data_IF_872140542429
#
_entry.id   IF_872140542429
#
_cell.length_a   1.000
_cell.length_b   1.000
_cell.length_c   1.000
_cell.angle_alpha   90.00
_cell.angle_beta   90.00
_cell.angle_gamma   90.00
#
_symmetry.space_group_name_H-M   'P 1'
#
loop_
_entity.id
_entity.type
_entity.pdbx_description
1 polymer ?
#
# COMPACT_ATOMS: atom_id res chain seq x y z
N UNK A 1 -34.32 -21.00 -52.96
CA UNK A 1 -35.37 -20.85 -51.72
C UNK A 1 -34.19 -21.75 -50.57
N UNK A 2 -33.46 -20.88 -50.13
CA UNK A 2 -32.92 -20.57 -48.96
C UNK A 2 -33.63 -20.27 -47.69
N UNK A 3 -34.16 -21.13 -46.52
CA UNK A 3 -34.86 -19.95 -45.62
C UNK A 3 -33.43 -19.89 -44.80
N UNK A 4 -33.39 -18.86 -43.91
CA UNK A 4 -32.78 -18.51 -43.01
C UNK A 4 -33.41 -19.16 -41.90
N UNK A 5 -32.34 -19.88 -41.00
CA UNK A 5 -32.49 -20.72 -39.49
C UNK A 5 -32.83 -19.53 -38.80
N UNK A 6 -33.93 -20.15 -37.90
CA UNK A 6 -34.02 -18.80 -36.65
C UNK A 6 -33.49 -19.26 -35.46
N UNK A 7 -32.31 -19.94 -35.41
CA UNK A 7 -31.15 -19.99 -34.32
C UNK A 7 -29.91 -19.58 -34.13
N UNK A 8 -29.49 -18.47 -35.41
CA UNK A 8 -28.22 -17.78 -35.14
C UNK A 8 -27.96 -16.69 -34.21
N UNK A 9 -27.71 -17.19 -33.49
CA UNK A 9 -27.33 -16.12 -31.86
C UNK A 9 -26.12 -15.43 -32.04
N UNK A 10 -25.79 -14.56 -33.81
CA UNK A 10 -24.82 -14.49 -34.12
C UNK A 10 -25.34 -13.62 -35.27
N UNK A 11 -26.17 -13.05 -35.27
CA UNK A 11 -26.61 -12.52 -36.44
C UNK A 11 -26.29 -11.01 -36.32
N UNK A 12 -26.08 -9.82 -37.09
CA UNK A 12 -26.56 -8.66 -37.26
C UNK A 12 -28.05 -7.88 -36.78
N UNK A 13 -28.48 -7.09 -35.53
CA UNK A 13 -29.35 -6.72 -35.25
C UNK A 13 -30.12 -5.93 -36.66
N UNK A 14 -31.31 -6.46 -37.20
CA UNK A 14 -32.11 -5.99 -37.77
C UNK A 14 -32.79 -4.94 -37.29
N UNK A 15 -32.89 -3.67 -38.11
CA UNK A 15 -32.81 -2.59 -37.60
C UNK A 15 -34.30 -2.38 -37.66
N UNK A 16 -34.77 -1.52 -36.61
CA UNK A 16 -35.95 -0.65 -36.30
C UNK A 16 -36.32 0.58 -36.86
N UNK A 17 -36.88 1.19 -37.67
CA UNK A 17 -37.64 2.08 -38.40
C UNK A 17 -38.42 3.34 -36.91
N UNK A 18 -37.33 4.28 -37.46
CA UNK A 18 -38.52 5.44 -37.10
C UNK A 18 -38.62 6.22 -35.33
N UNK A 19 -37.82 7.44 -35.65
CA UNK A 19 -38.41 8.38 -34.93
C UNK A 19 -36.94 9.62 -34.63
N UNK A 20 -37.00 10.52 -35.62
CA UNK A 20 -36.70 11.62 -35.88
C UNK A 20 -36.86 12.32 -34.50
N UNK A 21 -36.43 13.20 -33.63
CA UNK A 21 -36.54 14.79 -33.47
C UNK A 21 -35.41 15.67 -33.55
N UNK A 22 -35.81 16.61 -33.90
CA UNK A 22 -35.16 18.06 -34.16
C UNK A 22 -33.99 18.43 -34.11
N UNK A 23 -33.29 18.82 -35.74
CA UNK A 23 -31.89 19.33 -35.34
C UNK A 23 -32.52 21.03 -34.66
N UNK A 24 -31.24 21.88 -34.19
CA UNK A 24 -31.59 22.96 -33.73
C UNK A 24 -30.45 23.95 -34.88
N UNK A 25 -31.37 25.14 -35.03
CA UNK A 25 -30.85 26.00 -36.32
C UNK A 25 -28.88 26.84 -36.59
N UNK A 26 -28.64 25.93 -37.74
CA UNK A 26 -27.29 26.52 -37.65
C UNK A 26 -27.19 27.75 -38.22
N UNK A 27 -25.76 28.05 -37.50
CA UNK A 27 -25.42 29.65 -37.37
C UNK A 27 -24.33 29.75 -38.94
N UNK A 28 -24.36 31.05 -39.18
CA UNK A 28 -23.89 31.29 -40.35
C UNK A 28 -22.46 31.32 -40.95
N UNK A 29 -22.50 30.77 -41.98
CA UNK A 29 -21.18 30.42 -42.78
C UNK A 29 -20.46 31.92 -42.83
N UNK A 30 -18.81 31.93 -42.23
CA UNK A 30 -17.98 32.74 -43.07
C UNK A 30 -17.04 32.41 -43.97
N UNK A 31 -16.48 33.47 -44.91
CA UNK A 31 -16.26 33.26 -45.87
C UNK A 31 -14.87 32.63 -46.49
N UNK A 32 -14.48 31.44 -46.95
CA UNK A 32 -13.16 31.35 -47.29
C UNK A 32 -12.09 32.25 -47.79
N UNK A 33 -11.03 31.65 -46.74
CA UNK A 33 -10.40 32.16 -47.63
C UNK A 33 -8.92 31.29 -47.55
N UNK A 34 -8.37 31.38 -48.69
CA UNK A 34 -7.21 30.63 -49.24
C UNK A 34 -5.94 29.84 -48.77
N UNK A 35 -5.12 28.86 -49.20
CA UNK A 35 -4.48 27.85 -48.66
C UNK A 35 -3.15 28.41 -48.89
N UNK A 36 -2.30 29.06 -47.23
CA UNK A 36 -1.06 28.89 -47.20
C UNK A 36 -0.61 28.02 -46.73
N UNK A 37 0.70 27.52 -47.81
CA UNK A 37 1.13 26.23 -46.98
C UNK A 37 2.57 27.11 -46.18
N UNK A 38 1.98 26.50 -45.05
CA UNK A 38 3.28 27.15 -43.96
C UNK A 38 3.47 26.18 -43.30
N UNK A 39 5.01 25.79 -43.09
CA UNK A 39 5.48 24.52 -42.28
C UNK A 39 5.21 24.68 -40.43
N UNK A 40 4.68 24.02 -39.99
CA UNK A 40 4.97 24.41 -38.23
C UNK A 40 6.05 24.71 -37.89
N UNK A 41 6.88 26.08 -37.20
CA UNK A 41 7.91 25.79 -37.17
C UNK A 41 8.24 25.47 -35.13
N UNK A 42 8.95 24.48 -35.48
CA UNK A 42 9.45 23.98 -33.88
C UNK A 42 9.16 25.11 -32.87
N UNK A 43 8.84 25.34 -31.52
CA UNK A 43 9.23 25.88 -30.75
C UNK A 43 10.79 25.67 -29.94
N UNK A 44 11.52 26.96 -30.40
CA UNK A 44 13.09 26.26 -29.89
C UNK A 44 13.03 26.47 -27.69
N UNK A 45 14.28 25.88 -27.79
CA UNK A 45 14.66 25.55 -26.74
C UNK A 45 14.20 26.03 -25.42
N UNK A 46 13.92 25.50 -24.74
CA UNK A 46 13.70 25.76 -23.20
C UNK A 46 15.49 24.49 -22.36
N UNK A 47 16.34 25.26 -21.65
CA UNK A 47 17.32 24.40 -21.36
C UNK A 47 16.77 23.02 -20.24
N UNK A 48 17.32 22.26 -20.03
CA UNK A 48 17.04 21.46 -19.29
C UNK A 48 16.89 21.38 -17.81
N UNK A 49 15.63 21.81 -17.28
CA UNK A 49 16.20 21.90 -15.72
C UNK A 49 16.01 20.23 -15.27
N UNK A 50 17.36 20.21 -14.53
CA UNK A 50 17.86 18.76 -13.80
C UNK A 50 16.55 19.00 -12.64
N UNK A 51 15.60 17.96 -12.80
CA UNK A 51 15.10 18.16 -11.60
C UNK A 51 14.98 16.69 -11.16
N UNK A 52 15.22 16.20 -10.11
CA UNK A 52 15.06 14.57 -9.64
C UNK A 52 13.47 14.72 -9.38
N UNK A 53 12.57 14.63 -10.27
CA UNK A 53 10.94 14.47 -9.96
C UNK A 53 10.85 12.79 -10.75
N UNK A 54 10.45 12.14 -10.11
CA UNK A 54 9.86 10.89 -10.52
C UNK A 54 9.31 11.56 -11.47
N UNK A 55 8.68 11.03 -12.76
CA UNK A 55 7.84 11.30 -13.84
C UNK A 55 6.24 10.83 -12.93
N UNK A 56 5.57 11.79 -12.59
CA UNK A 56 4.36 11.75 -12.07
C UNK A 56 3.46 11.41 -13.55
N UNK A 57 3.46 10.16 -13.99
CA UNK A 57 2.35 9.66 -14.88
C UNK A 57 1.20 9.96 -14.98
N UNK A 58 1.28 10.97 -16.31
CA UNK A 58 0.09 11.87 -16.67
C UNK A 58 -1.34 10.29 -16.58
N UNK A 59 -1.94 10.75 -15.76
CA UNK A 59 -3.40 10.14 -15.77
C UNK A 59 -4.43 10.72 -17.37
N UNK A 60 -4.31 9.35 -18.54
CA UNK A 60 -4.63 9.03 -19.17
C UNK A 60 -6.28 9.47 -19.16
N UNK A 61 -7.08 10.38 -19.75
CA UNK A 61 -8.67 10.58 -19.18
C UNK A 61 -9.11 8.84 -19.86
N UNK A 62 -9.43 8.60 -18.39
CA UNK A 62 -9.94 7.17 -18.84
C UNK A 62 -11.34 7.83 -19.23
N UNK A 63 -11.72 6.45 -19.70
CA UNK A 63 -13.13 6.39 -20.67
C UNK A 63 -13.72 6.15 -19.16
N UNK A 64 -15.40 7.01 -18.99
CA UNK A 64 -16.00 6.67 -18.06
C UNK A 64 -16.73 4.98 -18.01
N UNK A 65 -16.06 3.99 -16.86
CA UNK A 65 -16.85 2.82 -16.81
C UNK A 65 -15.64 1.75 -17.00
N UNK A 66 -14.18 2.29 -16.84
CA UNK A 66 -13.51 1.45 -16.97
C UNK A 66 -12.64 1.19 -15.36
N UNK A 67 -12.82 -0.05 -14.98
CA UNK A 67 -12.17 -0.48 -13.40
C UNK A 67 -10.67 -0.28 -14.40
N UNK A 68 -10.01 0.51 -14.16
CA UNK A 68 -8.09 0.67 -14.29
C UNK A 68 -8.02 -0.03 -13.21
N UNK A 69 -7.19 -1.23 -13.61
CA UNK A 69 -6.62 -2.17 -12.63
C UNK A 69 -5.12 -0.97 -12.75
N UNK A 70 -4.61 -0.83 -11.33
CA UNK A 70 -3.26 -0.44 -10.62
C UNK A 70 -2.41 -1.09 -11.67
N UNK A 71 -1.28 -0.84 -12.43
CA UNK A 71 -0.87 -1.40 -12.97
C UNK A 71 1.03 -1.22 -12.12
N UNK A 72 0.43 -0.30 -11.44
CA UNK A 72 1.82 0.31 -10.38
C UNK A 72 1.39 -0.30 -8.88
N UNK A 73 1.98 -0.12 -7.71
CA UNK A 73 1.39 -0.10 -6.11
C UNK A 73 1.48 1.12 -5.95
N UNK A 74 -0.05 1.88 -5.35
CA UNK A 74 0.00 2.69 -4.77
C UNK A 74 0.73 3.41 -3.84
N UNK A 75 1.06 4.85 -3.87
CA UNK A 75 2.69 5.07 -2.98
C UNK A 75 2.05 5.22 -1.86
N UNK A 76 0.89 5.45 -1.30
CA UNK A 76 0.47 4.62 0.72
C UNK A 76 1.14 3.54 0.79
N UNK A 77 1.03 2.55 -0.15
CA UNK A 77 1.09 0.98 0.21
C UNK A 77 2.95 0.95 0.07
N UNK A 78 3.57 1.72 -0.82
CA UNK A 78 5.22 1.66 -1.15
C UNK A 78 5.20 2.15 0.35
N UNK A 79 5.08 3.17 1.00
CA UNK A 79 5.32 3.53 1.59
C UNK A 79 5.54 2.68 3.25
N UNK A 80 3.68 2.08 3.41
CA UNK A 80 3.82 1.38 4.32
C UNK A 80 4.40 -0.05 4.48
N UNK A 81 4.98 -0.15 3.39
CA UNK A 81 6.04 -1.35 2.86
C UNK A 81 7.00 -0.82 3.72
N UNK A 82 7.63 -0.06 3.45
CA UNK A 82 8.97 0.67 3.70
C UNK A 82 8.89 1.21 5.14
N UNK A 83 7.93 1.09 5.53
CA UNK A 83 7.65 1.38 7.14
C UNK A 83 7.68 0.18 7.97
N UNK A 84 6.82 -0.76 7.44
CA UNK A 84 7.02 -2.13 7.66
C UNK A 84 8.52 -3.01 8.08
N UNK A 85 9.50 -2.28 6.85
CA UNK A 85 10.52 -3.33 7.00
C UNK A 85 11.77 -1.91 8.20
N UNK A 86 11.18 -1.03 8.01
CA UNK A 86 12.22 -0.32 9.02
C UNK A 86 12.10 -0.85 10.57
N UNK A 87 10.66 -0.67 10.63
CA UNK A 87 10.42 -0.98 12.01
C UNK A 87 10.73 -2.48 12.19
N UNK A 88 10.70 -3.28 11.61
CA UNK A 88 10.90 -4.79 11.32
C UNK A 88 12.56 -5.14 12.10
N UNK A 89 13.38 -4.21 11.28
CA UNK A 89 14.55 -4.08 11.36
C UNK A 89 14.74 -3.56 12.80
N UNK A 90 14.72 -2.10 13.22
CA UNK A 90 14.42 -2.16 14.71
C UNK A 90 14.09 -2.91 15.55
N UNK A 91 13.03 -3.57 15.47
CA UNK A 91 12.52 -4.83 16.18
C UNK A 91 13.57 -5.85 16.66
N UNK A 92 14.48 -6.67 15.42
CA UNK A 92 15.24 -7.05 15.64
C UNK A 92 16.15 -6.96 16.68
N UNK A 93 16.75 -5.68 16.14
CA UNK A 93 17.78 -4.94 16.76
C UNK A 93 17.52 -4.76 18.33
N UNK A 94 16.15 -4.27 18.48
CA UNK A 94 15.83 -4.22 20.02
C UNK A 94 15.66 -5.22 20.74
N UNK A 95 15.27 -6.49 19.84
CA UNK A 95 14.68 -8.02 20.71
C UNK A 95 16.53 -8.37 20.60
N UNK A 96 17.14 -8.46 20.23
CA UNK A 96 18.43 -8.36 20.30
C UNK A 96 19.36 -8.07 21.73
N UNK A 97 19.05 -6.76 21.78
CA UNK A 97 19.79 -5.76 23.15
C UNK A 97 18.90 -5.72 23.78
N UNK A 98 17.58 -6.84 24.52
CA UNK A 98 16.73 -6.67 25.26
C UNK A 98 17.38 -8.26 25.64
N UNK A 99 17.58 -9.50 24.51
CA UNK A 99 18.11 -10.10 24.96
C UNK A 99 19.49 -10.16 25.80
N UNK A 100 20.36 -9.53 25.14
CA UNK A 100 21.16 -9.59 25.93
C UNK A 100 21.64 -8.38 27.54
N UNK A 101 20.37 -7.73 27.51
CA UNK A 101 20.39 -7.22 29.03
C UNK A 101 19.98 -8.40 29.64
N UNK A 102 18.80 -9.05 29.66
CA UNK A 102 17.99 -10.00 30.21
C UNK A 102 18.95 -10.98 30.50
N UNK A 103 20.05 -11.63 30.05
CA UNK A 103 20.93 -12.30 30.01
C UNK A 103 22.28 -11.82 30.95
N UNK A 104 22.76 -10.76 30.75
CA UNK A 104 23.68 -9.76 31.76
C UNK A 104 22.88 -9.86 33.33
N UNK A 105 21.53 -9.69 33.44
CA UNK A 105 20.84 -9.39 34.50
C UNK A 105 20.97 -10.52 35.03
N UNK A 106 20.20 -12.01 34.34
CA UNK A 106 20.91 -13.30 34.73
C UNK A 106 21.62 -13.83 35.59
N UNK A 107 23.22 -13.72 35.14
CA UNK A 107 24.29 -14.03 34.97
C UNK A 107 24.73 -13.17 36.55
N UNK A 108 24.23 -11.81 36.88
CA UNK A 108 24.71 -11.34 37.94
C UNK A 108 23.74 -11.68 38.90
N UNK A 109 22.28 -11.55 39.05
CA UNK A 109 21.83 -12.49 39.95
C UNK A 109 22.16 -14.12 40.24
N UNK A 110 22.77 -14.38 39.81
CA UNK A 110 23.29 -16.03 39.87
C UNK A 110 24.90 -15.69 40.44
N UNK A 111 25.58 -14.95 39.90
CA UNK A 111 26.73 -14.46 41.29
C UNK A 111 26.35 -13.88 42.33
N UNK A 112 25.39 -13.47 42.53
CA UNK A 112 24.61 -12.64 43.81
C UNK A 112 24.10 -13.65 44.95
N UNK A 113 24.00 -14.91 44.39
CA UNK A 113 23.22 -15.95 45.03
C UNK A 113 21.83 -16.17 44.68
N UNK A 114 21.32 -15.42 44.25
CA UNK A 114 19.59 -14.82 44.07
C UNK A 114 19.04 -15.33 42.65
N UNK A 115 19.97 -16.25 41.97
CA UNK A 115 19.36 -16.86 40.91
C UNK A 115 18.43 -17.31 40.68
N UNK A 116 17.81 -18.68 41.46
CA UNK A 116 16.44 -19.35 41.80
C UNK A 116 15.28 -18.95 42.00
N UNK A 117 15.40 -17.24 42.44
CA UNK A 117 14.55 -16.43 42.58
C UNK A 117 14.54 -15.68 41.32
N UNK A 118 15.22 -15.66 40.26
CA UNK A 118 15.35 -14.84 39.53
C UNK A 118 14.85 -15.33 37.88
N UNK A 119 14.93 -16.61 38.04
CA UNK A 119 14.98 -17.78 36.96
C UNK A 119 13.56 -17.68 36.10
N UNK A 120 12.19 -17.61 36.55
CA UNK A 120 11.25 -16.97 36.35
C UNK A 120 10.59 -16.30 35.72
N UNK A 121 11.41 -14.87 36.01
CA UNK A 121 11.62 -13.54 35.22
C UNK A 121 12.40 -13.40 34.38
N UNK A 122 13.49 -14.07 34.22
CA UNK A 122 14.61 -14.49 32.63
C UNK A 122 13.41 -15.06 31.75
N UNK A 123 13.05 -16.29 32.51
CA UNK A 123 12.31 -16.91 31.52
C UNK A 123 11.11 -16.16 30.66
N UNK A 124 10.57 -15.47 31.04
CA UNK A 124 9.82 -14.32 30.58
C UNK A 124 10.41 -13.45 29.69
N UNK A 125 11.40 -13.05 30.36
CA UNK A 125 12.38 -12.11 29.41
C UNK A 125 12.58 -12.65 28.34
N UNK A 126 13.41 -14.02 27.63
CA UNK A 126 13.90 -14.76 26.95
C UNK A 126 12.51 -14.90 26.06
N UNK A 127 11.26 -15.17 26.81
CA UNK A 127 10.06 -15.67 25.96
C UNK A 127 9.72 -14.49 25.14
N UNK A 128 9.82 -13.07 25.91
CA UNK A 128 9.09 -11.66 25.26
C UNK A 128 10.22 -11.83 24.01
N UNK A 129 11.27 -11.89 24.13
CA UNK A 129 12.24 -11.96 22.91
C UNK A 129 12.11 -13.04 21.84
N UNK A 130 11.45 -13.93 22.35
CA UNK A 130 11.05 -14.96 21.06
C UNK A 130 10.10 -14.00 20.26
N UNK A 131 8.75 -13.79 21.11
CA UNK A 131 7.76 -13.16 20.60
C UNK A 131 8.03 -11.81 19.32
N UNK A 132 9.06 -11.19 19.86
CA UNK A 132 9.60 -9.90 19.24
C UNK A 132 9.95 -10.28 18.00
N UNK A 133 10.77 -11.20 17.81
CA UNK A 133 11.89 -11.98 16.40
C UNK A 133 10.26 -12.15 15.73
N UNK A 134 9.71 -13.16 15.88
CA UNK A 134 8.63 -14.09 15.68
C UNK A 134 7.88 -12.56 14.68
N UNK A 135 7.84 -11.56 15.89
CA UNK A 135 6.76 -10.75 14.96
C UNK A 135 7.44 -9.67 13.99
N UNK A 136 8.50 -9.73 14.03
CA UNK A 136 9.69 -8.78 13.23
C UNK A 136 9.59 -9.93 12.11
N UNK A 137 9.75 -11.39 11.77
CA UNK A 137 9.92 -12.04 10.73
C UNK A 137 8.70 -11.76 10.04
N UNK A 138 7.85 -11.90 10.80
CA UNK A 138 6.25 -11.80 10.19
C UNK A 138 6.24 -10.47 9.31
N UNK A 139 6.72 -9.52 9.73
CA UNK A 139 6.08 -8.36 9.70
C UNK A 139 7.42 -8.00 7.88
N UNK A 140 8.13 -9.06 7.99
CA UNK A 140 9.73 -8.68 6.74
C UNK A 140 8.68 -9.60 5.93
N UNK A 141 8.27 -11.22 5.85
CA UNK A 141 7.28 -11.38 4.99
C UNK A 141 6.34 -11.21 4.51
N UNK A 142 5.20 -10.15 5.37
CA UNK A 142 4.19 -9.37 5.10
C UNK A 142 5.02 -7.87 3.53
N UNK A 143 5.91 -7.22 4.34
CA UNK A 143 6.73 -6.58 3.21
C UNK A 143 7.13 -7.24 2.30
N UNK A 144 7.87 -8.33 2.02
CA UNK A 144 7.95 -9.06 0.83
C UNK A 144 7.02 -9.14 0.16
N UNK A 145 5.94 -9.93 0.49
CA UNK A 145 4.77 -10.13 -0.35
C UNK A 145 3.94 -8.98 -0.97
N UNK A 146 4.18 -7.78 0.00
CA UNK A 146 3.18 -6.87 -0.56
C UNK A 146 2.67 -6.54 -2.47
N UNK A 147 4.45 -7.17 -2.98
CA UNK A 147 4.01 -7.25 -4.51
C UNK A 147 3.02 -7.92 -5.05
N UNK A 148 3.41 -9.18 -4.30
CA UNK A 148 2.97 -10.36 -4.86
C UNK A 148 1.53 -11.14 -4.01
N UNK A 149 1.46 -10.43 -2.94
CA UNK A 149 0.20 -10.65 -2.20
C UNK A 149 -0.99 -10.49 -2.15
N UNK A 150 -1.93 -11.43 -2.36
CA UNK A 150 -3.60 -11.43 -1.86
C UNK A 150 -4.14 -10.95 -0.94
N UNK A 151 -5.55 -10.81 -1.15
CA UNK A 151 -6.66 -10.51 0.35
C UNK A 151 -6.26 -11.02 1.80
N UNK A 152 -5.40 -12.08 1.61
CA UNK A 152 -4.43 -12.42 2.85
C UNK A 152 -3.27 -11.63 3.36
N UNK A 153 -2.62 -11.62 2.38
CA UNK A 153 -1.73 -10.66 2.99
C UNK A 153 -2.60 -8.94 3.66
N UNK A 154 -3.37 -8.36 2.80
CA UNK A 154 -3.72 -7.62 3.31
C UNK A 154 -4.38 -7.80 4.44
N UNK A 155 -5.10 -8.34 5.43
CA UNK A 155 -6.39 -8.81 6.31
C UNK A 155 -4.85 -8.97 7.48
N UNK A 156 -3.84 -10.04 6.67
CA UNK A 156 -2.49 -10.16 8.07
C UNK A 156 -1.67 -8.96 8.65
N UNK A 157 -1.48 -7.73 7.43
CA UNK A 157 -1.01 -6.42 7.51
C UNK A 157 -1.96 -5.28 8.53
N UNK A 158 -3.03 -5.56 8.21
CA UNK A 158 -4.33 -5.16 8.95
C UNK A 158 -4.18 -5.46 10.39
N UNK A 159 -4.27 -6.83 11.16
CA UNK A 159 -3.86 -7.45 12.49
C UNK A 159 -2.98 -6.75 12.66
N UNK A 160 -1.38 -7.37 11.81
CA UNK A 160 -0.59 -6.81 12.67
C UNK A 160 0.23 -5.22 12.99
N UNK A 161 -0.65 -4.02 11.83
CA UNK A 161 -1.00 -3.01 12.07
C UNK A 161 -1.74 -2.44 13.51
N UNK A 162 -2.56 -2.91 14.26
CA UNK A 162 -3.44 -3.22 14.95
C UNK A 162 -3.17 -3.41 15.71
N UNK A 163 -2.31 -5.15 16.19
CA UNK A 163 -1.54 -5.72 17.03
C UNK A 163 0.02 -4.49 17.46
N UNK A 164 0.56 -3.96 16.70
CA UNK A 164 1.45 -2.38 16.94
C UNK A 164 0.51 -1.15 17.61
N UNK A 165 -0.33 -0.67 17.01
CA UNK A 165 -1.46 0.45 18.08
C UNK A 165 -1.64 -0.36 19.47
N UNK A 166 -2.05 -1.46 19.41
CA UNK A 166 -2.33 -1.97 21.25
C UNK A 166 -1.36 -2.16 21.64
N UNK A 167 -0.09 -2.54 21.61
CA UNK A 167 1.13 -2.17 22.07
C UNK A 167 1.50 -0.99 22.27
N UNK A 168 1.26 0.04 21.12
CA UNK A 168 1.47 1.51 21.76
C UNK A 168 0.36 2.31 22.76
N UNK A 169 -0.58 2.00 22.67
CA UNK A 169 -1.59 2.13 24.01
C UNK A 169 -1.10 1.24 25.39
N UNK A 170 -0.61 0.07 25.06
CA UNK A 170 -0.08 0.00 26.69
C UNK A 170 0.78 0.62 27.35
N UNK A 171 1.92 0.80 25.98
CA UNK A 171 2.88 1.98 26.51
C UNK A 171 2.66 2.79 26.65
N UNK A 172 1.71 4.21 26.45
CA UNK A 172 1.31 4.83 26.78
C UNK A 172 0.71 4.80 28.60
N UNK A 173 -0.29 3.71 28.44
CA UNK A 173 -0.68 3.52 29.66
C UNK A 173 0.73 3.60 31.02
N UNK A 174 1.50 2.71 30.41
CA UNK A 174 2.61 2.25 31.54
C UNK A 174 3.30 3.72 31.90
N UNK A 175 3.00 4.65 31.63
CA UNK A 175 3.52 6.02 31.97
C UNK A 175 4.66 6.54 32.32
N UNK A 176 5.66 5.52 31.61
CA UNK A 176 7.10 5.01 31.48
C UNK A 176 7.38 6.43 30.50
N UNK A 177 8.70 7.06 30.70
CA UNK A 177 8.90 8.11 29.39
C UNK A 177 9.39 7.65 28.27
N UNK A 178 10.30 6.77 28.55
CA UNK A 178 10.25 5.78 27.57
C UNK A 178 9.11 5.16 26.69
N UNK A 179 8.33 4.47 27.66
CA UNK A 179 7.06 4.11 26.65
C UNK A 179 6.72 5.15 26.39
N UNK A 180 6.26 6.27 26.73
CA UNK A 180 5.46 7.45 25.91
C UNK A 180 5.84 7.79 24.66
N UNK A 181 7.15 7.76 24.43
CA UNK A 181 7.95 8.59 23.04
C UNK A 181 7.48 6.79 22.41
N UNK A 182 7.68 5.69 22.73
CA UNK A 182 8.10 4.47 21.77
C UNK A 182 6.33 4.43 21.32
N UNK A 183 5.40 4.47 22.28
CA UNK A 183 3.81 4.50 22.08
C UNK A 183 3.47 5.39 21.01
N UNK A 184 4.06 6.73 20.62
CA UNK A 184 3.97 7.58 19.72
C UNK A 184 4.46 7.14 18.33
N UNK A 185 5.71 6.90 18.38
CA UNK A 185 6.00 6.07 17.23
C UNK A 185 5.07 4.67 16.76
N UNK A 186 4.71 3.85 17.52
CA UNK A 186 3.71 2.49 17.11
C UNK A 186 2.81 2.97 16.83
N UNK A 187 1.84 4.01 17.37
CA UNK A 187 0.44 4.39 17.31
C UNK A 187 0.74 5.33 15.86
N UNK A 188 1.70 6.63 15.10
CA UNK A 188 1.53 6.97 13.93
C UNK A 188 1.83 5.97 13.10
N UNK A 189 3.06 5.06 13.36
CA UNK A 189 3.33 4.54 12.28
C UNK A 189 2.52 3.38 11.88
N UNK A 190 1.65 2.64 13.04
CA UNK A 190 0.58 1.82 13.05
C UNK A 190 -0.63 2.12 12.02
N UNK A 191 -1.38 3.43 12.65
CA UNK A 191 -1.93 4.38 11.75
C UNK A 191 -1.87 4.67 10.62
N UNK A 192 -0.41 4.73 9.86
CA UNK A 192 -0.30 5.13 8.33
C UNK A 192 -0.54 3.78 7.83
N UNK A 193 -0.01 2.40 8.25
CA UNK A 193 0.01 1.07 7.82
C UNK A 193 -1.50 0.95 7.67
N UNK A 194 -2.45 0.94 8.96
CA UNK A 194 -3.57 0.87 8.96
C UNK A 194 -4.81 1.67 7.83
N UNK A 195 -3.99 2.42 7.94
CA UNK A 195 -4.61 3.72 6.51
C UNK A 195 -4.63 3.46 5.35
N UNK A 196 -3.41 2.80 5.01
CA UNK A 196 -2.83 2.48 4.05
C UNK A 196 -3.57 1.17 3.35
N UNK A 197 -3.45 0.48 4.25
CA UNK A 197 -4.53 -1.01 4.15
C UNK A 197 -6.38 -0.97 3.89
N UNK A 198 -6.67 -0.36 4.42
CA UNK A 198 -8.14 0.50 4.25
C UNK A 198 -8.45 0.98 3.51
N UNK A 199 -7.51 1.71 2.84
CA UNK A 199 -7.84 2.29 1.54
C UNK A 199 -8.09 1.38 0.28
N UNK A 200 -9.65 2.17 -0.38
CA UNK A 200 -9.86 1.40 -1.92
C UNK A 200 -9.03 0.77 -2.76
N UNK A 201 -7.86 1.99 -2.64
CA UNK A 201 -6.72 1.35 -3.87
C UNK A 201 -6.09 0.21 -3.53
N UNK A 202 -6.01 -0.31 -2.03
CA UNK A 202 -5.15 -1.07 -1.26
C UNK A 202 -5.93 -2.61 -1.55
N UNK A 203 -7.67 -2.56 -1.68
CA UNK A 203 -8.43 -3.13 -1.89
C UNK A 203 -8.57 -3.68 -3.77
N UNK A 204 -8.03 -2.50 -4.56
CA UNK A 204 -7.97 -3.14 -5.67
C UNK A 204 -6.84 -3.43 -6.46
N UNK A 205 -5.56 -2.99 -5.53
CA UNK A 205 -4.40 -3.89 -5.60
C UNK A 205 -4.41 -5.07 -5.04
N UNK A 206 -4.59 -5.41 -3.95
CA UNK A 206 -5.01 -7.25 -3.58
C UNK A 206 -6.04 -7.88 -4.17
N UNK A 207 -6.81 -7.32 -4.57
CA UNK A 207 -7.71 -8.12 -5.29
C UNK A 207 -7.79 -8.51 -7.14
N UNK A 208 -6.74 -8.08 -6.97
CA UNK A 208 -6.53 -8.03 -9.00
C UNK A 208 -6.05 -9.58 -9.59
N UNK A 209 -6.51 -10.04 -10.09
CA UNK A 209 -6.73 -11.51 -10.99
C UNK A 209 -5.05 -11.65 -11.23
N UNK A 210 -4.43 -12.63 -10.81
CA UNK A 210 -3.05 -13.05 -10.97
C UNK A 210 -3.32 -14.15 -12.07
N UNK A 211 -2.34 -14.21 -13.47
CA UNK A 211 -2.38 -15.60 -14.24
C UNK A 211 -0.58 -15.66 -14.16
#
# INVERSE_FOLDING_TARGET
MSFGDPNNPYGPPQGQPGQQPGYPPQAPQAPQGQPGYGYPQAPQGVPPQQGYGYPQQQAYPGYPGGNVMPMTMPGLMTTARVLIYIMSGLQILGAIAFGVIVGAAQDVSSSAGVGDSTDGLAGLGFALVGILIVLAVLGIILAVKFSTGGSGVRITTIVYASLMILGGIVNLVSGTSSGVFSALIALVIGGIILTAMVNSQASAWFNRPRY
#
